data_IF_556692871850
#
_entry.id   IF_556692871850
#
_cell.length_a   1.000
_cell.length_b   1.000
_cell.length_c   1.000
_cell.angle_alpha   90.00
_cell.angle_beta   90.00
_cell.angle_gamma   90.00
#
_symmetry.space_group_name_H-M   'P 1'
#
loop_
_entity.id
_entity.type
_entity.pdbx_description
1 polymer ?
#
# COMPACT_ATOMS: atom_id res chain seq x y z
N UNK A 1 -35.26 8.16 13.50
CA UNK A 1 -33.70 7.15 12.94
C UNK A 1 -32.90 7.44 13.63
N UNK A 2 -32.63 6.22 14.59
CA UNK A 2 -31.62 6.54 15.58
C UNK A 2 -30.84 5.82 14.71
N UNK A 3 -29.16 7.11 14.14
CA UNK A 3 -28.05 6.42 13.77
C UNK A 3 -27.01 5.60 15.12
N UNK A 4 -27.47 4.14 14.57
CA UNK A 4 -26.70 3.56 15.73
C UNK A 4 -25.01 3.92 15.63
N UNK A 5 -24.30 3.87 16.73
CA UNK A 5 -23.06 4.43 16.91
C UNK A 5 -21.82 3.28 16.44
N UNK A 6 -21.40 3.69 15.40
CA UNK A 6 -20.77 2.56 14.75
C UNK A 6 -19.73 1.94 15.76
N UNK A 7 -19.27 2.35 16.84
CA UNK A 7 -18.37 2.22 17.58
C UNK A 7 -19.29 1.13 18.56
N UNK A 8 -20.00 1.23 18.79
CA UNK A 8 -21.13 -0.13 19.75
C UNK A 8 -21.44 -1.29 19.25
N UNK A 9 -21.04 -1.06 17.74
CA UNK A 9 -20.98 -2.54 16.52
C UNK A 9 -20.18 -3.26 16.57
N UNK A 10 -19.17 -2.50 16.54
CA UNK A 10 -17.29 -2.82 16.62
C UNK A 10 -16.85 -4.23 17.71
N UNK A 11 -17.23 -4.29 19.53
CA UNK A 11 -16.92 -5.38 20.19
C UNK A 11 -17.65 -5.76 19.70
N UNK A 12 -18.93 -6.82 19.51
CA UNK A 12 -19.61 -7.82 19.29
C UNK A 12 -19.40 -8.23 17.85
N UNK A 13 -18.69 -7.34 17.04
CA UNK A 13 -18.29 -7.85 15.49
C UNK A 13 -17.03 -9.00 15.82
N UNK A 14 -15.96 -8.05 16.86
CA UNK A 14 -14.66 -8.47 16.95
C UNK A 14 -15.16 -9.40 17.84
N UNK A 15 -15.56 -10.06 18.40
CA UNK A 15 -16.15 -10.94 19.67
C UNK A 15 -16.29 -12.14 18.32
N UNK A 16 -17.40 -11.87 18.08
CA UNK A 16 -17.81 -13.46 16.94
C UNK A 16 -16.50 -13.38 15.96
N UNK A 17 -16.03 -12.64 15.44
CA UNK A 17 -14.74 -13.34 14.83
C UNK A 17 -13.68 -13.62 15.41
N UNK A 18 -13.40 -13.05 16.37
CA UNK A 18 -12.18 -14.30 17.38
C UNK A 18 -12.88 -15.52 17.68
N UNK A 19 -14.28 -15.94 17.58
CA UNK A 19 -15.19 -17.01 18.12
C UNK A 19 -14.83 -18.07 16.48
N UNK A 20 -14.31 -17.27 15.24
CA UNK A 20 -14.19 -18.26 14.53
C UNK A 20 -15.91 -17.81 13.10
N UNK A 21 -16.58 -17.05 13.87
CA UNK A 21 -17.69 -16.62 13.03
C UNK A 21 -17.40 -16.07 11.85
N UNK A 22 -17.36 -16.76 10.25
CA UNK A 22 -17.35 -16.18 9.22
C UNK A 22 -17.38 -15.29 8.80
N UNK A 23 -18.97 -15.07 9.08
CA UNK A 23 -19.85 -14.15 8.52
C UNK A 23 -19.03 -12.71 9.19
N UNK A 24 -19.04 -12.64 10.52
CA UNK A 24 -18.28 -11.52 11.82
C UNK A 24 -16.73 -11.06 10.44
N UNK A 25 -16.20 -12.10 10.13
CA UNK A 25 -14.58 -12.06 9.69
C UNK A 25 -14.87 -11.41 8.50
N UNK A 26 -15.75 -11.44 7.10
CA UNK A 26 -16.00 -11.00 6.47
C UNK A 26 -16.93 -9.54 6.55
N UNK A 27 -16.85 -9.55 7.49
CA UNK A 27 -18.19 -8.26 7.81
C UNK A 27 -17.00 -6.74 8.26
N UNK A 28 -16.67 -7.73 9.30
CA UNK A 28 -14.70 -7.00 9.86
C UNK A 28 -13.68 -6.82 8.42
N UNK A 29 -13.56 -7.56 7.52
CA UNK A 29 -12.74 -7.40 6.47
C UNK A 29 -13.04 -6.34 5.98
N UNK A 30 -14.55 -6.32 5.01
CA UNK A 30 -15.18 -5.27 4.37
C UNK A 30 -15.13 -4.03 4.84
N UNK A 31 -15.17 -3.56 6.03
CA UNK A 31 -15.02 -2.47 6.78
C UNK A 31 -13.77 -1.89 6.97
N UNK A 32 -12.52 -2.67 6.82
CA UNK A 32 -11.60 -2.20 7.04
C UNK A 32 -10.48 -2.22 5.79
N UNK A 33 -10.97 -3.18 5.11
CA UNK A 33 -10.57 -2.97 4.41
C UNK A 33 -9.99 -1.76 3.22
N UNK A 34 -10.66 -0.75 2.99
CA UNK A 34 -10.31 0.52 2.27
C UNK A 34 -9.42 1.38 2.71
N UNK A 35 -9.43 1.14 4.31
CA UNK A 35 -8.30 1.55 4.60
C UNK A 35 -6.91 1.28 5.14
N UNK A 36 -7.49 0.10 5.27
CA UNK A 36 -5.82 -0.67 4.84
C UNK A 36 -5.06 -0.34 3.23
N UNK A 37 -6.20 -1.09 2.47
CA UNK A 37 -5.92 -0.16 1.02
C UNK A 37 -5.01 1.24 1.14
N UNK A 38 -5.41 2.22 1.47
CA UNK A 38 -5.19 3.66 1.46
C UNK A 38 -4.12 3.51 2.60
N UNK A 39 -3.87 3.24 3.16
CA UNK A 39 -2.42 3.19 4.24
C UNK A 39 -1.74 2.43 3.37
N UNK A 40 -1.29 1.23 3.01
CA UNK A 40 -0.46 0.56 2.03
C UNK A 40 -0.09 1.72 0.64
N UNK A 41 -1.02 1.80 0.03
CA UNK A 41 -1.05 2.67 -1.08
C UNK A 41 0.10 4.13 -0.56
N UNK A 42 -0.58 4.59 0.26
CA UNK A 42 0.43 6.18 1.07
C UNK A 42 1.94 5.52 0.92
N UNK A 43 1.99 4.01 1.48
CA UNK A 43 3.07 3.54 2.21
C UNK A 43 3.88 3.56 0.69
N UNK A 44 3.50 3.12 -0.08
CA UNK A 44 3.85 2.32 -1.48
C UNK A 44 4.14 3.84 -2.59
N UNK A 45 3.99 4.71 -2.35
CA UNK A 45 3.92 6.20 -3.09
C UNK A 45 4.99 6.55 -2.29
N UNK A 46 4.91 6.59 -0.96
CA UNK A 46 6.13 7.53 -0.45
C UNK A 46 7.65 6.87 -0.65
N UNK A 47 7.49 5.21 -0.15
CA UNK A 47 8.64 4.82 -0.92
C UNK A 47 9.25 4.88 -2.47
N UNK A 48 8.01 5.31 -3.72
CA UNK A 48 8.72 5.43 -4.54
C UNK A 48 9.38 6.38 -4.49
N UNK A 49 8.60 7.63 -3.81
CA UNK A 49 9.20 8.97 -3.79
C UNK A 49 10.70 9.14 -3.12
N UNK A 50 10.98 7.85 -2.36
CA UNK A 50 12.35 8.09 -1.77
C UNK A 50 13.17 7.36 -2.58
N UNK A 51 13.19 6.76 -3.86
CA UNK A 51 13.49 6.42 -4.94
C UNK A 51 13.74 4.46 -4.91
N UNK A 52 12.72 4.05 -4.16
CA UNK A 52 12.32 2.79 -4.48
C UNK A 52 11.26 2.33 -5.31
N UNK A 53 11.74 2.59 -6.75
CA UNK A 53 10.73 2.73 -7.53
C UNK A 53 10.09 1.18 -8.03
N UNK A 54 11.16 0.40 -7.45
CA UNK A 54 10.91 -0.80 -7.74
C UNK A 54 10.47 -1.65 -7.27
N UNK A 55 9.63 -1.14 -5.43
CA UNK A 55 8.86 -1.38 -5.27
C UNK A 55 7.57 -1.85 -6.20
N UNK A 56 6.60 -0.64 -6.82
CA UNK A 56 5.82 -1.10 -7.37
C UNK A 56 5.74 -1.93 -8.56
N UNK A 57 6.98 -2.05 -8.78
CA UNK A 57 7.24 -3.15 -10.23
C UNK A 57 7.07 -4.93 -9.79
N UNK A 58 6.78 -5.13 -8.47
CA UNK A 58 6.82 -6.20 -7.89
C UNK A 58 5.75 -6.72 -6.78
N UNK A 59 4.99 -5.50 -6.25
CA UNK A 59 4.19 -5.08 -5.12
C UNK A 59 2.97 -4.74 -6.08
N UNK A 60 1.80 -5.29 -5.82
CA UNK A 60 0.57 -3.93 -6.00
C UNK A 60 0.08 -3.82 -4.44
N UNK A 61 -0.74 -3.07 -4.36
CA UNK A 61 -1.14 -2.65 -3.18
C UNK A 61 -2.24 -3.28 -2.52
N UNK A 62 -2.91 -4.62 -3.53
CA UNK A 62 -3.27 -5.48 -2.82
C UNK A 62 -2.51 -6.88 -2.32
N UNK A 63 -1.56 -7.26 -3.24
CA UNK A 63 -0.59 -8.17 -2.81
C UNK A 63 -0.22 -8.00 -1.35
N UNK A 64 0.13 -6.48 -0.60
CA UNK A 64 0.22 -6.36 0.66
C UNK A 64 -0.80 -6.53 1.56
N UNK A 65 -2.18 -5.87 1.07
CA UNK A 65 -3.36 -5.68 2.05
C UNK A 65 -3.94 -7.04 2.05
N UNK A 66 -3.87 -8.05 1.47
CA UNK A 66 -4.22 -9.45 1.28
C UNK A 66 -3.06 -10.11 2.68
N UNK A 67 -2.18 -10.01 2.33
CA UNK A 67 -1.13 -10.61 3.21
C UNK A 67 -1.10 -10.01 4.67
N UNK A 68 -1.37 -8.35 4.66
CA UNK A 68 -2.14 -8.01 6.28
C UNK A 68 -3.03 -8.72 6.88
N UNK A 69 -4.23 -8.98 5.98
CA UNK A 69 -5.67 -9.42 6.47
C UNK A 69 -5.21 -10.82 6.37
N UNK A 70 -4.06 -11.59 5.90
CA UNK A 70 -4.32 -13.17 6.03
C UNK A 70 -3.20 -13.45 7.65
N UNK A 71 -2.81 -12.22 7.76
CA UNK A 71 -1.76 -12.12 9.12
C UNK A 71 -3.06 -11.72 10.11
N UNK A 72 -3.79 -10.99 9.85
CA UNK A 72 -4.68 -10.78 11.24
C UNK A 72 -5.80 -11.54 11.02
N UNK A 73 -6.58 -12.68 10.23
CA UNK A 73 -7.01 -14.04 10.63
C UNK A 73 -6.09 -14.74 11.42
N UNK A 74 -4.94 -15.04 11.66
CA UNK A 74 -3.77 -16.15 12.17
C UNK A 74 -4.04 -15.57 13.52
N UNK A 75 -3.77 -14.39 13.50
CA UNK A 75 -3.63 -13.49 14.89
C UNK A 75 -4.45 -12.81 15.37
N UNK A 76 -5.28 -13.15 14.86
CA UNK A 76 -7.23 -12.15 15.70
C UNK A 76 -7.48 -12.97 16.95
N UNK A 77 -7.16 -14.20 16.76
CA UNK A 77 -7.20 -14.22 18.81
C UNK A 77 -6.00 -14.20 19.60
N UNK A 78 -4.92 -13.97 19.43
CA UNK A 78 -3.92 -13.14 19.96
C UNK A 78 -4.11 -11.31 20.34
N UNK A 79 -4.78 -10.82 19.63
CA UNK A 79 -4.95 -9.75 19.74
C UNK A 79 -6.07 -8.89 20.98
N UNK A 80 -5.49 -8.43 22.01
CA UNK A 80 -5.73 -8.20 23.00
C UNK A 80 -6.65 -6.41 23.35
N UNK A 81 -6.62 -6.03 22.16
CA UNK A 81 -7.55 -4.87 22.56
C UNK A 81 -8.70 -5.09 22.03
N UNK A 82 -9.87 -4.30 22.72
CA UNK A 82 -11.50 -4.25 22.52
C UNK A 82 -12.20 -3.97 21.75
N UNK A 83 -11.33 -2.20 21.37
CA UNK A 83 -11.86 -1.26 20.83
C UNK A 83 -11.39 -1.25 19.31
N UNK A 84 -12.03 -0.44 19.00
CA UNK A 84 -12.02 0.00 17.31
C UNK A 84 -10.38 0.92 16.84
N UNK A 85 -10.34 1.53 17.88
CA UNK A 85 -8.95 2.82 17.47
C UNK A 85 -7.92 1.58 18.12
N UNK A 86 -8.47 0.90 18.86
CA UNK A 86 -6.60 -0.42 19.53
C UNK A 86 -6.74 -1.47 17.62
N UNK A 87 -7.72 -1.75 17.24
CA UNK A 87 -7.79 -2.38 16.36
C UNK A 87 -7.48 -1.86 14.79
N UNK A 88 -7.56 -0.40 14.84
CA UNK A 88 -7.10 0.25 13.58
C UNK A 88 -5.77 0.36 14.22
N UNK A 89 -5.30 0.69 15.16
CA UNK A 89 -3.76 1.00 15.54
C UNK A 89 -3.06 -0.68 14.93
N UNK A 90 -3.73 -1.26 15.45
CA UNK A 90 -2.89 -3.07 15.24
C UNK A 90 -3.34 -3.10 13.92
N UNK A 91 -3.53 -2.40 12.53
CA UNK A 91 -3.95 -2.89 11.31
C UNK A 91 -2.98 -1.75 10.54
N UNK A 92 -3.11 -0.47 11.12
CA UNK A 92 -2.07 0.30 10.71
C UNK A 92 -0.37 -0.37 10.85
N UNK A 93 -0.21 -0.60 11.82
CA UNK A 93 1.00 -1.39 12.67
C UNK A 93 1.75 -2.31 11.82
N UNK A 94 0.44 -3.44 11.21
CA UNK A 94 0.72 -4.61 10.73
C UNK A 94 0.41 -4.51 9.18
N UNK A 95 0.20 -3.27 8.71
CA UNK A 95 0.17 -3.01 7.16
C UNK A 95 2.01 -2.01 6.70
N UNK A 96 2.26 -1.52 7.80
CA UNK A 96 3.52 -0.80 7.84
C UNK A 96 4.69 -1.89 8.02
N UNK A 97 4.38 -2.60 8.78
CA UNK A 97 5.89 -3.35 9.23
C UNK A 97 5.49 -4.67 7.70
N UNK A 98 4.60 -5.33 7.28
CA UNK A 98 4.92 -6.01 6.29
C UNK A 98 5.41 -5.23 4.95
N UNK A 99 5.07 -3.77 5.07
CA UNK A 99 5.31 -3.09 3.77
C UNK A 99 7.23 -3.24 4.06
N UNK A 100 7.66 -3.06 5.01
CA UNK A 100 8.86 -3.25 5.28
C UNK A 100 9.90 -4.15 5.35
N UNK A 101 8.63 -5.19 5.56
CA UNK A 101 9.58 -6.82 5.52
C UNK A 101 9.88 -6.91 3.91
N UNK A 102 8.87 -6.45 3.33
CA UNK A 102 9.22 -6.73 1.72
C UNK A 102 10.18 -5.80 1.25
N UNK A 103 10.23 -4.59 1.74
CA UNK A 103 11.47 -3.99 1.24
C UNK A 103 12.52 -4.26 2.01
N UNK A 104 12.92 -4.63 2.89
CA UNK A 104 14.08 -5.22 3.60
C UNK A 104 14.49 -6.71 2.14
N UNK A 105 13.16 -7.72 2.24
CA UNK A 105 13.58 -8.74 1.65
C UNK A 105 14.34 -8.75 0.53
N UNK A 106 13.57 -8.04 -0.44
CA UNK A 106 14.07 -7.66 -1.66
C UNK A 106 15.42 -6.95 -1.38
N UNK A 107 15.59 -5.53 -0.93
CA UNK A 107 17.06 -5.12 -0.35
C UNK A 107 18.13 -6.24 -0.29
N UNK A 108 17.41 -7.19 0.13
CA UNK A 108 18.53 -8.25 0.70
C UNK A 108 18.79 -9.16 -0.64
N UNK A 109 17.73 -9.53 -1.39
CA UNK A 109 18.37 -10.75 -2.63
C UNK A 109 19.17 -9.87 -3.66
N UNK A 110 18.70 -7.87 -3.83
CA UNK A 110 19.37 -7.58 -4.57
C UNK A 110 21.07 -7.39 -3.93
N UNK A 111 21.32 -7.35 -2.98
CA UNK A 111 22.39 -7.15 -2.31
C UNK A 111 23.29 -8.70 -2.42
N UNK A 112 22.44 -9.64 -2.48
CA UNK A 112 23.22 -10.94 -2.90
C UNK A 112 23.29 -11.13 -4.27
N UNK A 113 22.62 -9.91 -5.15
CA UNK A 113 22.83 -10.23 -6.66
C UNK A 113 24.02 -9.04 -7.05
N UNK A 114 24.24 -8.15 -6.12
CA UNK A 114 25.12 -7.13 -6.36
C UNK A 114 25.95 -7.14 -4.90
N UNK A 115 27.39 -7.70 -4.97
CA UNK A 115 28.08 -6.85 -3.78
C UNK A 115 29.14 -5.66 -3.68
N UNK A 116 27.81 -4.84 -3.27
CA UNK A 116 28.64 -3.25 -2.54
C UNK A 116 27.92 -2.59 -1.77
N UNK A 117 28.11 -2.17 -0.79
CA UNK A 117 27.85 -1.31 0.30
C UNK A 117 26.39 0.03 -0.34
N UNK A 118 25.73 -0.11 0.96
CA UNK A 118 25.39 0.95 1.89
C UNK A 118 24.16 1.44 2.64
N UNK A 119 24.39 1.65 3.69
CA UNK A 119 23.86 2.41 4.92
C UNK A 119 22.35 1.81 5.25
N UNK A 120 21.60 0.76 5.28
CA UNK A 120 20.14 1.45 5.80
C UNK A 120 20.19 2.37 6.45
N UNK A 121 18.59 3.21 6.68
CA UNK A 121 18.07 4.31 7.14
C UNK A 121 17.15 3.23 8.11
N UNK A 122 17.54 4.07 9.58
CA UNK A 122 16.89 3.02 10.41
C UNK A 122 15.92 3.75 11.48
N UNK A 123 15.73 4.98 11.02
CA UNK A 123 14.26 5.66 10.76
C UNK A 123 13.11 5.52 10.89
N UNK A 124 13.07 4.49 9.89
CA UNK A 124 11.51 3.86 9.59
C UNK A 124 10.76 3.05 10.89
N UNK A 125 11.76 3.08 12.22
CA UNK A 125 11.14 2.13 13.62
C UNK A 125 10.18 3.23 14.65
N UNK A 126 9.99 4.79 14.44
CA UNK A 126 9.53 5.33 15.47
C UNK A 126 8.31 6.22 15.28
N UNK A 127 7.65 5.74 14.25
CA UNK A 127 6.42 5.94 13.92
C UNK A 127 5.30 4.85 14.30
N UNK A 128 4.95 4.34 15.55
CA UNK A 128 3.87 3.75 15.88
C UNK A 128 2.33 4.36 16.20
N UNK A 129 1.88 5.51 15.93
CA UNK A 129 1.28 5.89 16.06
C UNK A 129 0.88 7.35 14.76
N UNK A 130 -0.32 6.71 14.55
CA UNK A 130 -0.98 7.34 13.48
C UNK A 130 -1.03 9.01 14.32
N UNK A 131 -0.55 10.21 14.32
CA UNK A 131 -1.11 11.25 14.51
C UNK A 131 -2.22 12.52 13.23
N UNK A 132 -2.75 13.17 14.16
CA UNK A 132 -4.05 13.31 12.53
C UNK A 132 -2.91 14.69 11.77
N UNK A 133 -2.17 14.97 12.15
CA UNK A 133 -0.79 15.99 11.47
C UNK A 133 -0.21 14.61 10.23
N UNK A 134 -0.17 13.44 10.87
CA UNK A 134 0.13 12.53 10.06
C UNK A 134 -0.47 11.88 8.72
N UNK A 135 -1.70 12.02 9.43
CA UNK A 135 -3.12 11.68 8.38
C UNK A 135 -3.29 12.88 7.62
N UNK A 136 -2.87 14.00 7.69
CA UNK A 136 -3.37 14.99 7.32
C UNK A 136 -1.73 15.18 6.12
N UNK A 137 -0.30 14.83 6.28
CA UNK A 137 0.46 14.51 5.21
C UNK A 137 0.21 13.27 4.63
N UNK A 138 -0.06 12.45 4.91
CA UNK A 138 -0.53 11.03 4.33
C UNK A 138 -1.54 11.24 3.14
N UNK A 139 -2.74 12.30 3.23
CA UNK A 139 -3.57 12.43 2.62
C UNK A 139 -2.79 13.61 1.26
N UNK A 140 -2.16 14.47 1.68
CA UNK A 140 -1.59 15.34 0.71
C UNK A 140 -0.82 14.68 -0.20
N UNK A 141 0.22 13.84 0.21
CA UNK A 141 0.97 12.74 -0.79
C UNK A 141 0.11 12.15 -1.34
N UNK A 142 -0.93 11.24 -1.23
CA UNK A 142 -2.07 10.79 -2.43
C UNK A 142 -2.21 11.90 -3.22
N UNK A 143 -2.86 13.39 -2.64
CA UNK A 143 -3.43 14.17 -3.72
C UNK A 143 -2.25 14.17 -5.00
N UNK A 144 -0.96 15.08 -4.02
CA UNK A 144 0.56 15.23 -5.27
C UNK A 144 0.21 13.77 -6.05
N UNK A 145 0.26 12.53 -5.62
CA UNK A 145 0.68 11.70 -6.47
C UNK A 145 -0.97 11.80 -7.55
N UNK A 146 -2.00 11.55 -7.33
CA UNK A 146 -2.75 11.92 -8.54
C UNK A 146 -2.91 13.14 -9.45
N UNK A 147 -2.56 14.02 -8.77
CA UNK A 147 -2.23 15.59 -9.48
C UNK A 147 -1.40 15.00 -10.64
N UNK A 148 0.14 14.03 -10.20
CA UNK A 148 0.95 14.10 -10.82
C UNK A 148 0.68 12.87 -11.74
N UNK A 149 -0.24 11.97 -11.89
CA UNK A 149 -0.89 10.89 -12.41
C UNK A 149 -1.59 11.72 -13.81
N UNK A 150 -2.45 12.83 -13.52
CA UNK A 150 -3.37 13.41 -14.47
C UNK A 150 -2.58 13.91 -15.55
N UNK A 151 -1.17 14.52 -15.37
CA UNK A 151 -0.05 14.81 -16.19
C UNK A 151 0.37 13.75 -17.72
N UNK A 152 -0.36 12.76 -17.32
CA UNK A 152 0.47 11.34 -18.22
C UNK A 152 -0.70 11.47 -18.95
N UNK A 153 -0.79 11.23 -20.43
CA UNK A 153 -1.33 10.92 -21.66
C UNK A 153 -2.03 9.09 -20.82
N UNK A 154 -3.13 9.25 -21.45
CA UNK A 154 -4.36 8.48 -20.81
C UNK A 154 -4.19 6.94 -20.61
N UNK A 155 -3.69 6.73 -21.78
CA UNK A 155 -2.92 4.90 -22.03
C UNK A 155 -1.88 4.73 -20.92
N UNK A 156 -1.01 5.61 -20.74
CA UNK A 156 -0.10 5.54 -19.78
C UNK A 156 -0.95 5.59 -18.32
N UNK A 157 -0.91 6.57 -17.80
CA UNK A 157 -2.19 7.02 -16.58
C UNK A 157 -2.74 5.66 -16.28
N UNK A 158 -3.34 5.27 -17.10
CA UNK A 158 -4.59 4.05 -17.06
C UNK A 158 -3.53 2.64 -16.83
N UNK A 159 -2.44 2.50 -17.42
CA UNK A 159 -1.35 1.50 -17.35
C UNK A 159 -0.65 1.33 -15.31
N UNK A 160 -0.37 2.76 -15.54
CA UNK A 160 0.12 3.23 -14.06
C UNK A 160 -1.11 2.36 -12.87
N UNK A 161 -2.13 3.74 -13.03
CA UNK A 161 -3.23 3.09 -12.10
C UNK A 161 -3.63 1.99 -12.39
N UNK A 162 -3.65 0.95 -12.82
CA UNK A 162 -3.98 -0.12 -13.11
C UNK A 162 -3.42 -1.13 -12.27
N UNK A 163 -2.12 -1.24 -13.02
CA UNK A 163 -0.94 -2.01 -12.09
C UNK A 163 -0.46 -1.51 -10.49
N UNK A 164 -0.96 -0.41 -9.86
CA UNK A 164 -0.42 0.23 -8.87
C UNK A 164 -1.73 -0.24 -7.73
N UNK A 165 -2.61 0.09 -8.65
CA UNK A 165 -4.15 0.31 -7.28
C UNK A 165 -4.76 -1.35 -7.62
N UNK A 166 -5.30 -1.68 -8.74
CA UNK A 166 -6.04 -2.69 -9.25
C UNK A 166 -5.29 -3.97 -9.74
N UNK A 167 -3.86 -4.26 -9.45
CA UNK A 167 -3.00 -5.62 -9.59
C UNK A 167 -3.17 -6.15 -11.30
N UNK A 168 -3.86 -5.46 -11.80
CA UNK A 168 -4.19 -5.90 -13.06
C UNK A 168 -2.75 -6.68 -13.96
N UNK A 169 -2.83 -7.78 -14.46
CA UNK A 169 -1.68 -8.90 -14.76
C UNK A 169 -1.33 -7.92 -16.34
N UNK A 170 -0.33 -7.69 -16.35
CA UNK A 170 0.94 -7.50 -17.57
C UNK A 170 0.12 -8.01 -19.00
N UNK A 171 0.11 -9.22 -18.93
CA UNK A 171 -0.93 -9.93 -19.79
C UNK A 171 -2.33 -9.12 -20.15
N UNK A 172 -2.99 -9.12 -19.19
CA UNK A 172 -4.26 -8.26 -19.57
C UNK A 172 -4.46 -6.86 -19.77
N UNK A 173 -3.28 -6.47 -19.49
CA UNK A 173 -3.09 -4.64 -19.47
C UNK A 173 -2.43 -4.86 -21.02
N UNK A 174 -1.67 -5.83 -21.68
CA UNK A 174 -1.51 -5.84 -23.37
C UNK A 174 -2.41 -5.35 -23.85
N UNK A 175 -3.67 -6.89 -23.34
CA UNK A 175 -4.96 -6.91 -24.37
C UNK A 175 -5.41 -5.66 -24.35
N UNK A 176 -6.05 -4.91 -23.24
CA UNK A 176 -6.89 -3.91 -22.85
C UNK A 176 -6.59 -2.68 -23.58
N UNK A 177 -4.91 -2.49 -23.54
CA UNK A 177 -3.99 -1.24 -23.92
C UNK A 177 -3.24 -1.17 -25.07
N UNK A 178 -3.60 -2.49 -26.04
CA UNK A 178 -3.29 -2.74 -27.37
C UNK A 178 -1.64 -2.92 -27.65
N UNK A 179 -1.23 -2.87 -26.36
CA UNK A 179 0.60 -3.60 -26.38
C UNK A 179 0.22 -5.35 -27.43
N UNK A 180 1.73 -5.43 -28.03
CA UNK A 180 1.71 -6.18 -28.67
C UNK A 180 1.92 -7.38 -27.50
N UNK A 181 2.46 -7.26 -26.45
CA UNK A 181 2.73 -8.23 -25.36
C UNK A 181 2.40 -8.12 -23.83
N UNK A 182 2.10 -8.59 -22.84
CA UNK A 182 2.42 -8.35 -21.58
C UNK A 182 4.52 -7.80 -21.61
N UNK A 183 4.74 -8.59 -22.12
CA UNK A 183 6.48 -8.27 -21.98
C UNK A 183 6.68 -6.38 -22.59
N UNK A 184 6.22 -5.83 -23.86
CA UNK A 184 5.86 -4.88 -24.20
C UNK A 184 5.30 -3.73 -22.92
N UNK A 185 3.98 -4.49 -22.30
CA UNK A 185 3.15 -3.61 -21.45
C UNK A 185 4.23 -3.24 -20.62
N UNK A 186 5.25 -4.18 -19.87
CA UNK A 186 5.57 -4.20 -18.82
C UNK A 186 7.07 -3.20 -18.98
N UNK A 187 7.55 -3.47 -20.08
CA UNK A 187 8.37 -2.28 -20.76
C UNK A 187 7.75 -0.55 -20.37
N UNK A 188 6.77 -0.71 -21.00
CA UNK A 188 5.96 0.35 -20.90
C UNK A 188 5.77 1.20 -19.40
N UNK A 189 5.15 0.21 -18.93
CA UNK A 189 4.67 0.32 -17.29
C UNK A 189 5.94 1.50 -16.49
N UNK A 190 7.12 0.48 -16.78
CA UNK A 190 8.84 0.50 -16.15
C UNK A 190 9.20 2.30 -16.76
N UNK A 191 9.23 2.55 -18.15
CA UNK A 191 8.98 4.26 -18.70
C UNK A 191 8.48 4.97 -18.15
N UNK A 192 7.03 4.73 -17.95
CA UNK A 192 6.19 5.91 -17.17
C UNK A 192 6.24 5.90 -16.23
N UNK A 193 6.82 4.82 -15.18
CA UNK A 193 7.50 4.82 -13.50
C UNK A 193 8.41 5.29 -13.42
N UNK A 194 9.45 5.66 -14.36
CA UNK A 194 10.59 6.51 -14.24
C UNK A 194 10.01 7.61 -14.16
N UNK A 195 9.24 7.87 -15.09
CA UNK A 195 8.57 9.32 -15.18
C UNK A 195 8.04 10.23 -14.14
N UNK A 196 7.03 9.03 -13.73
CA UNK A 196 6.42 9.41 -12.64
C UNK A 196 7.39 9.86 -11.49
N UNK A 197 8.12 8.65 -11.22
CA UNK A 197 9.53 9.22 -10.17
C UNK A 197 9.94 10.38 -10.18
N UNK A 198 9.98 10.77 -11.18
CA UNK A 198 10.83 12.43 -11.72
C UNK A 198 10.04 13.45 -11.64
N UNK A 199 8.77 12.97 -12.32
CA UNK A 199 7.71 14.51 -12.04
C UNK A 199 7.24 14.46 -10.44
N UNK A 200 7.13 13.48 -9.39
CA UNK A 200 6.95 13.11 -8.05
C UNK A 200 7.88 13.92 -7.30
N UNK A 201 9.14 14.01 -7.60
CA UNK A 201 10.60 14.38 -7.07
C UNK A 201 10.40 15.97 -7.25
N UNK A 202 10.03 16.41 -8.71
CA UNK A 202 9.96 17.84 -9.02
C UNK A 202 9.05 18.56 -8.42
N UNK A 203 8.02 18.44 -8.30
CA UNK A 203 6.54 19.01 -7.60
C UNK A 203 7.09 18.65 -5.53
N UNK A 204 7.92 18.22 -5.34
CA UNK A 204 8.00 17.85 -3.74
C UNK A 204 9.34 18.98 -3.49
N UNK A 205 9.88 19.80 -4.35
CA UNK A 205 11.15 20.56 -4.26
C UNK A 205 12.10 20.05 -4.35
N UNK A 206 12.21 18.58 -4.41
CA UNK A 206 13.93 18.13 -4.13
C UNK A 206 14.69 18.01 -5.02
N UNK A 207 15.78 18.44 -5.45
CA UNK A 207 16.50 18.28 -6.87
C UNK A 207 16.82 17.40 -7.03
N UNK A 208 16.77 16.90 -8.49
CA UNK A 208 17.01 15.78 -8.79
C UNK A 208 18.36 15.67 -8.44
N UNK A 209 19.17 14.44 -7.64
CA UNK A 209 20.37 13.67 -7.32
C UNK A 209 21.08 13.22 -8.94
#
# INVERSE_FOLDING_TARGET
MTTADPSAEFEPLLRAARGGDADALDRLFRRYYPRVEELVHVGLVRDLRRGRPWLLARFSTGDIVQDVFRRLLQDLGAFAGNDEDSFISYLVTSARHRLLDEIRYHEAARRDGRRTADGLDEQLHARAASTPASDAADAEEVEVFREVLETFPERERYLLRARIEQEVHFKDLAAQLGYSSGHAARRAFYAAQAQLVVRLKQRSGSPPE
#
